data_IF_802006100732
#
_entry.id   IF_802006100732
#
_cell.length_a   1.000
_cell.length_b   1.000
_cell.length_c   1.000
_cell.angle_alpha   90.00
_cell.angle_beta   90.00
_cell.angle_gamma   90.00
#
_symmetry.space_group_name_H-M   'P 1'
#
loop_
_entity.id
_entity.type
_entity.pdbx_description
1 polymer ?
#
# COMPACT_ATOMS: atom_id res chain seq x y z
N UNK A 1 3.45 24.77 -9.49
CA UNK A 1 2.12 23.36 -9.62
C UNK A 1 2.19 21.89 -9.31
N UNK A 2 1.48 21.80 -8.94
CA UNK A 2 0.94 20.38 -9.27
C UNK A 2 0.68 19.96 -10.25
N UNK A 3 1.63 19.31 -11.17
CA UNK A 3 1.94 19.50 -12.77
C UNK A 3 1.47 18.01 -12.89
N UNK A 4 0.40 17.45 -13.62
CA UNK A 4 -0.62 16.54 -13.76
C UNK A 4 -1.49 15.64 -12.66
N UNK A 5 -2.04 17.11 -11.30
CA UNK A 5 -3.41 16.36 -10.79
C UNK A 5 -4.25 17.48 -11.02
N UNK A 6 -5.37 17.15 -11.73
CA UNK A 6 -6.42 17.69 -12.21
C UNK A 6 -7.85 17.16 -11.07
N UNK A 7 -8.20 18.49 -10.76
CA UNK A 7 -9.91 17.83 -9.83
C UNK A 7 -10.81 18.21 -10.63
N UNK A 8 -11.74 17.14 -11.17
CA UNK A 8 -13.51 16.83 -10.91
C UNK A 8 -14.51 18.13 -9.89
N UNK A 9 -14.50 19.11 -10.43
CA UNK A 9 -15.47 19.72 -9.19
C UNK A 9 -17.13 19.32 -9.14
N UNK A 10 -18.17 19.11 -8.56
CA UNK A 10 -19.07 19.38 -8.93
C UNK A 10 -19.81 21.21 -9.28
N UNK A 11 -21.58 21.33 -9.55
CA UNK A 11 -21.95 22.38 -9.76
C UNK A 11 -21.90 23.21 -8.38
N UNK A 12 -21.62 23.01 -7.27
CA UNK A 12 -21.17 23.81 -6.53
C UNK A 12 -19.54 23.86 -5.80
N UNK A 13 -19.25 24.04 -6.73
CA UNK A 13 -17.53 23.81 -6.67
C UNK A 13 -16.72 22.35 -5.97
N UNK A 14 -17.75 21.81 -5.39
CA UNK A 14 -16.65 20.78 -4.47
C UNK A 14 -15.78 19.73 -5.24
N UNK A 15 -15.19 19.00 -4.79
CA UNK A 15 -14.23 18.46 -5.78
C UNK A 15 -14.72 16.88 -5.58
N UNK A 16 -15.14 16.15 -6.23
CA UNK A 16 -15.69 14.99 -6.17
C UNK A 16 -14.02 13.61 -6.45
N UNK A 17 -14.04 14.32 -7.58
CA UNK A 17 -12.93 13.17 -8.14
C UNK A 17 -11.67 13.98 -8.91
N UNK A 18 -10.46 13.10 -8.53
CA UNK A 18 -9.20 13.62 -9.37
C UNK A 18 -8.51 12.48 -10.44
N UNK A 19 -8.24 13.09 -11.54
CA UNK A 19 -7.26 12.56 -12.04
C UNK A 19 -6.20 12.84 -11.95
N UNK A 20 -5.07 12.05 -12.14
CA UNK A 20 -3.58 11.42 -11.59
C UNK A 20 -2.70 11.20 -12.82
N UNK A 21 -1.61 11.76 -13.14
CA UNK A 21 -0.41 11.34 -13.84
C UNK A 21 0.39 10.20 -13.00
N UNK A 22 -0.13 8.58 -13.14
CA UNK A 22 0.33 7.79 -12.92
C UNK A 22 1.85 7.51 -12.93
N UNK A 23 2.32 7.94 -14.40
CA UNK A 23 4.00 8.22 -14.34
C UNK A 23 4.65 8.82 -13.38
N UNK A 24 4.17 10.13 -12.92
CA UNK A 24 4.58 10.85 -12.36
C UNK A 24 3.93 10.96 -10.79
N UNK A 25 3.43 10.03 -10.30
CA UNK A 25 2.88 10.05 -9.32
C UNK A 25 2.42 8.48 -9.05
N UNK A 26 3.69 7.32 -9.34
CA UNK A 26 3.24 6.32 -9.19
C UNK A 26 3.76 5.80 -7.85
N UNK A 27 4.80 5.97 -7.13
CA UNK A 27 4.65 5.71 -6.01
C UNK A 27 3.99 5.48 -5.11
N UNK A 28 3.13 7.52 -5.16
CA UNK A 28 2.04 8.08 -4.33
C UNK A 28 0.89 7.41 -4.29
N UNK A 29 0.42 6.54 -5.64
CA UNK A 29 -0.15 5.53 -6.06
C UNK A 29 -0.42 4.50 -5.46
N UNK A 30 0.34 4.31 -4.97
CA UNK A 30 0.89 2.49 -5.03
C UNK A 30 0.51 2.83 -3.24
N UNK A 31 1.32 3.33 -2.74
CA UNK A 31 0.98 4.01 -1.25
C UNK A 31 -0.62 3.75 -0.85
N UNK A 32 -1.60 4.89 -1.82
CA UNK A 32 -2.58 5.31 -1.24
C UNK A 32 -3.54 3.75 -1.62
N UNK A 33 -3.21 3.58 -2.69
CA UNK A 33 -3.84 1.58 -3.29
C UNK A 33 -3.61 0.67 -2.21
N UNK A 34 -2.58 0.79 -1.82
CA UNK A 34 -2.04 -0.35 -0.64
C UNK A 34 -3.57 -0.17 0.45
N UNK A 35 -2.89 0.99 0.84
CA UNK A 35 -3.63 1.18 2.43
C UNK A 35 -4.95 1.40 1.68
N UNK A 36 -6.13 1.31 0.92
CA UNK A 36 -7.18 1.30 0.36
C UNK A 36 -7.53 -0.45 0.75
N UNK A 37 -6.86 -1.17 -0.61
CA UNK A 37 -6.82 -2.68 -0.42
C UNK A 37 -6.47 -3.29 0.92
N UNK A 38 -5.85 -2.68 1.66
CA UNK A 38 -5.37 -3.64 3.39
C UNK A 38 -6.65 -2.80 4.16
N UNK A 39 -7.37 -1.99 3.78
CA UNK A 39 -8.56 -1.54 4.66
C UNK A 39 -9.68 -2.66 4.62
N UNK A 40 -9.66 -2.78 2.88
CA UNK A 40 -10.64 -3.82 2.52
C UNK A 40 -10.83 -5.01 3.35
N UNK A 41 -9.71 -5.45 3.26
CA UNK A 41 -9.29 -6.80 3.24
C UNK A 41 -9.27 -6.78 5.14
N UNK A 42 -9.24 -5.63 5.85
CA UNK A 42 -8.92 -6.02 7.05
C UNK A 42 -9.90 -6.93 7.87
N UNK A 43 -10.75 -7.56 7.53
CA UNK A 43 -11.71 -8.23 8.05
C UNK A 43 -11.27 -10.05 7.28
N UNK A 44 -10.65 -10.38 7.02
CA UNK A 44 -10.44 -11.31 6.13
C UNK A 44 -9.50 -12.16 7.50
N UNK A 45 -9.58 -13.37 7.39
CA UNK A 45 -9.04 -14.42 8.24
C UNK A 45 -7.81 -14.52 7.79
N UNK A 46 -6.78 -13.86 8.95
CA UNK A 46 -5.33 -14.09 8.87
C UNK A 46 -4.86 -15.46 9.33
N UNK A 47 -3.86 -15.95 8.46
CA UNK A 47 -2.98 -16.71 8.95
C UNK A 47 -1.47 -16.06 9.41
N UNK A 48 -1.28 -17.30 10.26
CA UNK A 48 -0.03 -17.14 11.23
C UNK A 48 1.01 -16.91 9.99
N UNK A 49 1.97 -16.57 10.83
CA UNK A 49 3.30 -16.39 9.66
C UNK A 49 4.31 -17.19 9.70
N UNK A 50 3.94 -18.98 10.81
CA UNK A 50 4.37 -19.66 10.99
C UNK A 50 3.35 -20.61 10.13
N UNK A 51 2.47 -20.99 10.02
CA UNK A 51 1.79 -21.39 9.23
C UNK A 51 2.09 -21.32 7.31
N UNK A 52 1.82 -19.67 7.14
CA UNK A 52 2.68 -19.41 5.60
C UNK A 52 4.00 -19.61 5.07
N UNK A 53 4.87 -19.37 6.48
CA UNK A 53 6.40 -20.11 6.58
C UNK A 53 6.15 -21.62 6.04
N UNK A 54 5.57 -22.71 6.64
CA UNK A 54 5.33 -23.66 6.31
C UNK A 54 5.00 -23.97 4.92
N UNK A 55 3.79 -23.36 5.06
CA UNK A 55 3.34 -24.28 3.27
C UNK A 55 3.82 -23.50 1.81
N UNK A 56 4.85 -22.42 2.59
CA UNK A 56 6.16 -21.84 1.63
C UNK A 56 6.94 -22.32 1.25
N UNK A 57 7.36 -23.60 2.69
CA UNK A 57 8.54 -24.23 2.12
C UNK A 57 7.96 -26.03 1.69
N UNK A 58 6.98 -26.48 1.85
CA UNK A 58 6.05 -27.05 1.15
C UNK A 58 5.97 -27.07 -0.23
N UNK A 59 5.69 -25.56 -0.84
CA UNK A 59 5.68 -25.56 -1.74
C UNK A 59 6.94 -25.26 -2.80
N UNK A 60 8.06 -25.54 -2.40
CA UNK A 60 9.41 -24.73 -2.57
C UNK A 60 9.71 -23.68 -3.31
N UNK A 61 8.71 -22.95 -2.29
CA UNK A 61 8.55 -20.95 -2.55
C UNK A 61 9.79 -20.27 -2.19
N UNK A 62 10.10 -20.58 -0.74
CA UNK A 62 11.21 -20.48 0.17
C UNK A 62 12.46 -20.57 -0.08
N UNK A 63 13.10 -20.44 -1.84
CA UNK A 63 14.24 -20.93 -1.42
C UNK A 63 15.33 -19.08 -1.91
N UNK A 64 14.32 -18.48 -2.48
CA UNK A 64 14.78 -16.99 -2.75
C UNK A 64 16.06 -16.15 -1.99
N UNK A 65 16.64 -16.00 -2.11
CA UNK A 65 17.76 -15.03 -1.91
C UNK A 65 17.28 -13.93 -2.43
N UNK A 66 15.77 -13.30 -1.76
CA UNK A 66 15.46 -11.67 -1.97
C UNK A 66 16.24 -11.04 -1.58
N UNK A 67 17.24 -10.69 -2.56
CA UNK A 67 17.97 -9.02 -1.80
C UNK A 67 16.46 -8.12 -2.72
N UNK A 68 15.75 -7.81 -1.73
CA UNK A 68 14.96 -7.14 -2.16
C UNK A 68 15.81 -5.50 -2.09
N UNK A 69 16.31 -4.55 -3.21
CA UNK A 69 16.41 -3.45 -2.80
C UNK A 69 15.23 -2.93 -1.98
N UNK A 70 15.13 -2.92 -1.24
CA UNK A 70 14.22 -2.63 -0.06
C UNK A 70 14.43 -0.70 -0.58
N UNK A 71 13.60 0.09 -1.37
CA UNK A 71 13.68 1.22 -1.19
C UNK A 71 13.79 1.92 0.20
N UNK A 72 14.25 2.42 0.73
CA UNK A 72 14.16 2.61 2.01
C UNK A 72 12.90 4.23 2.16
N UNK A 73 12.31 3.46 2.99
CA UNK A 73 11.01 4.09 2.84
C UNK A 73 11.09 5.46 3.63
N UNK A 74 10.74 6.44 3.03
CA UNK A 74 11.69 7.48 4.19
C UNK A 74 9.98 8.25 4.53
N UNK A 75 10.64 9.12 5.70
CA UNK A 75 9.80 9.86 6.59
C UNK A 75 8.65 8.77 7.44
N UNK A 76 8.74 9.46 8.70
CA UNK A 76 7.63 9.20 9.77
C UNK A 76 6.15 8.47 9.35
N UNK A 77 5.61 8.51 8.33
CA UNK A 77 4.86 7.93 7.63
C UNK A 77 4.48 6.47 8.04
N UNK A 78 5.89 5.62 8.66
CA UNK A 78 5.77 3.90 8.66
C UNK A 78 5.68 4.30 10.09
N UNK A 79 5.61 5.09 11.02
CA UNK A 79 5.98 4.82 12.62
C UNK A 79 4.51 5.00 12.63
N UNK A 80 3.22 5.53 12.05
CA UNK A 80 1.75 5.69 12.50
C UNK A 80 1.46 4.54 11.61
N UNK A 81 1.46 3.83 10.39
CA UNK A 81 1.21 2.70 10.03
C UNK A 81 2.02 1.53 10.77
N UNK A 82 2.89 1.32 11.05
CA UNK A 82 3.25 0.25 12.31
C UNK A 82 2.44 0.27 13.76
N UNK A 83 2.35 1.40 14.08
CA UNK A 83 1.66 1.90 15.56
C UNK A 83 -0.30 1.38 15.33
N UNK A 84 -0.14 1.68 13.75
CA UNK A 84 -2.05 1.05 13.19
C UNK A 84 -1.69 -0.41 13.47
N UNK A 85 -1.07 -0.72 13.22
CA UNK A 85 -0.73 -2.39 12.99
C UNK A 85 -0.66 -3.50 14.07
N UNK A 86 0.06 -2.36 15.29
CA UNK A 86 0.26 -3.31 16.27
C UNK A 86 -0.81 -2.61 17.34
N UNK A 87 -1.62 -2.39 16.74
CA UNK A 87 -3.13 -1.82 17.92
C UNK A 87 -4.15 -2.68 17.94
N UNK A 88 -4.07 -3.53 17.35
CA UNK A 88 -5.20 -4.78 17.15
C UNK A 88 -4.52 -5.88 17.18
#
# INVERSE_FOLDING_TARGET
>A
MLEGIQFVTNTAGEKTAVLINLKQYDELWEDFYDGLVARQRADEPRESLELVREALKQQDKLNVRVHHHVRPVSSERDRAFQRQCRRK
#
